data_IF_232478752600
#
_entry.id   IF_232478752600
#
_cell.length_a   1.000
_cell.length_b   1.000
_cell.length_c   1.000
_cell.angle_alpha   90.00
_cell.angle_beta   90.00
_cell.angle_gamma   90.00
#
_symmetry.space_group_name_H-M   'P 1'
#
loop_
_entity.id
_entity.type
_entity.pdbx_description
1 polymer ?
#
# COMPACT_ATOMS: atom_id res chain seq x y z
N UNK A 1 -14.89 51.35 19.12
CA UNK A 1 -14.05 50.10 19.55
C UNK A 1 -14.28 49.41 18.06
N UNK A 2 -13.20 49.73 17.03
CA UNK A 2 -13.47 49.67 15.43
C UNK A 2 -12.74 48.13 15.75
N UNK A 3 -13.74 47.30 14.92
CA UNK A 3 -13.24 45.43 14.98
C UNK A 3 -12.17 45.78 13.96
N UNK A 4 -10.56 45.44 14.18
CA UNK A 4 -9.62 45.22 13.64
C UNK A 4 -9.44 44.01 12.86
N UNK A 5 -9.61 43.82 11.36
CA UNK A 5 -9.92 42.35 10.44
C UNK A 5 -8.24 41.85 10.86
N UNK A 6 -7.42 42.59 11.09
CA UNK A 6 -5.82 41.89 11.21
C UNK A 6 -5.82 41.33 12.36
N UNK A 7 -6.47 42.00 13.31
CA UNK A 7 -6.10 41.01 14.93
C UNK A 7 -7.56 40.11 14.68
N UNK A 8 -8.36 39.79 14.66
CA UNK A 8 -9.18 38.70 14.04
C UNK A 8 -8.39 37.36 13.59
N UNK A 9 -7.97 38.07 11.99
CA UNK A 9 -7.31 37.22 10.97
C UNK A 9 -6.37 36.22 12.28
N UNK A 10 -5.20 37.02 12.95
CA UNK A 10 -4.88 36.15 13.94
C UNK A 10 -4.82 35.65 14.79
N UNK A 11 -5.82 35.87 15.37
CA UNK A 11 -6.48 35.26 16.38
C UNK A 11 -7.07 33.69 16.04
N UNK A 12 -7.74 34.18 15.15
CA UNK A 12 -8.12 32.58 14.93
C UNK A 12 -6.78 31.77 14.04
N UNK A 13 -6.00 32.03 13.48
CA UNK A 13 -4.37 31.41 13.02
C UNK A 13 -3.80 30.55 14.49
N UNK A 14 -3.55 31.72 15.46
CA UNK A 14 -3.23 31.48 17.02
C UNK A 14 -4.18 30.37 17.55
N UNK A 15 -5.23 30.38 17.43
CA UNK A 15 -6.24 29.17 17.92
C UNK A 15 -5.81 27.58 16.81
N UNK A 16 -5.83 27.78 15.60
CA UNK A 16 -5.33 26.56 15.09
C UNK A 16 -4.39 26.01 15.04
N UNK A 17 -2.99 27.07 15.21
CA UNK A 17 -1.89 26.05 15.69
C UNK A 17 -2.05 25.37 17.10
N UNK A 18 -2.73 25.83 18.16
CA UNK A 18 -2.67 25.46 19.21
C UNK A 18 -3.62 24.38 19.31
N UNK A 19 -4.40 24.14 18.41
CA UNK A 19 -5.36 22.72 18.34
C UNK A 19 -4.79 21.64 17.35
N UNK A 20 -3.88 21.99 16.07
CA UNK A 20 -2.84 21.34 15.82
C UNK A 20 -1.42 20.45 17.04
N UNK A 21 -1.12 21.48 17.92
CA UNK A 21 -0.37 21.04 18.72
C UNK A 21 -0.95 20.00 19.56
N UNK A 22 -2.29 20.16 20.11
CA UNK A 22 -2.89 19.45 21.06
C UNK A 22 -2.94 18.18 20.37
N UNK A 23 -3.54 17.84 19.25
CA UNK A 23 -3.97 16.63 18.05
C UNK A 23 -2.60 15.96 17.87
N UNK A 24 -1.08 16.73 17.77
CA UNK A 24 -0.18 16.18 18.01
C UNK A 24 0.50 15.59 18.93
N UNK A 25 0.37 16.27 20.08
CA UNK A 25 0.82 15.41 21.61
C UNK A 25 -0.11 14.20 22.00
N UNK A 26 -1.50 14.34 21.50
CA UNK A 26 -2.09 12.94 21.94
C UNK A 26 -2.24 12.15 21.10
N UNK A 27 -1.91 11.98 19.71
CA UNK A 27 -1.05 10.66 18.82
C UNK A 27 0.38 10.33 19.42
N UNK A 28 0.90 10.92 19.82
CA UNK A 28 2.44 10.66 20.18
C UNK A 28 1.90 9.75 21.66
N UNK A 29 1.49 10.10 22.38
CA UNK A 29 0.88 9.48 23.84
C UNK A 29 0.10 8.27 23.60
N UNK A 30 -0.91 8.09 22.59
CA UNK A 30 -1.21 6.99 22.17
C UNK A 30 -0.43 6.10 21.49
N UNK A 31 0.19 6.46 20.61
CA UNK A 31 1.22 5.35 20.05
C UNK A 31 2.45 4.65 20.78
N UNK A 32 2.64 5.73 22.25
CA UNK A 32 3.64 5.58 23.10
C UNK A 32 2.48 3.86 24.36
N UNK A 33 1.54 3.65 24.29
CA UNK A 33 0.78 3.38 24.99
C UNK A 33 0.44 3.70 25.90
N UNK A 34 0.68 5.13 26.12
CA UNK A 34 0.51 5.92 27.89
C UNK A 34 -0.32 6.40 28.26
N UNK A 35 -1.85 6.22 27.30
CA UNK A 35 -3.11 6.39 26.96
C UNK A 35 -4.24 5.84 27.85
N UNK A 36 -4.24 5.75 29.51
CA UNK A 36 -4.93 4.80 30.47
C UNK A 36 -6.66 4.22 29.39
N UNK A 37 -7.23 2.83 29.91
CA UNK A 37 -8.46 2.64 29.27
C UNK A 37 -9.36 3.63 29.83
N UNK A 38 -9.26 4.49 30.96
CA UNK A 38 -9.50 5.41 31.76
C UNK A 38 -9.48 6.84 31.01
N UNK A 39 -8.67 7.21 30.26
CA UNK A 39 -8.82 8.28 29.32
C UNK A 39 -9.10 8.19 27.79
N UNK A 40 -9.39 7.09 27.18
CA UNK A 40 -10.37 6.19 26.08
C UNK A 40 -11.46 6.19 26.27
N UNK A 41 -12.45 6.52 27.73
CA UNK A 41 -13.64 6.67 27.89
C UNK A 41 -14.15 7.67 27.07
N UNK A 42 -14.14 7.72 25.74
CA UNK A 42 -14.82 8.37 24.14
C UNK A 42 -15.95 9.36 25.33
N UNK A 43 -16.14 10.37 25.34
CA UNK A 43 -17.25 11.51 26.55
C UNK A 43 -18.63 10.71 25.51
N UNK A 44 -19.48 10.62 26.40
CA UNK A 44 -20.96 10.25 25.78
C UNK A 44 -21.46 10.24 24.53
N UNK A 45 -20.76 12.25 24.36
CA UNK A 45 -20.56 12.62 22.87
C UNK A 45 -19.91 11.98 21.64
N UNK A 46 -19.01 11.86 22.16
CA UNK A 46 -17.84 10.90 20.87
C UNK A 46 -19.00 9.51 20.41
N UNK A 47 -19.45 9.22 21.60
CA UNK A 47 -20.15 7.97 21.19
C UNK A 47 -21.09 8.06 20.70
N UNK A 48 -21.69 9.15 20.33
CA UNK A 48 -22.97 9.73 19.96
C UNK A 48 -22.40 9.58 18.16
N UNK A 49 -21.71 10.34 17.93
CA UNK A 49 -21.09 10.35 16.65
C UNK A 49 -20.84 8.76 15.77
N UNK A 50 -20.64 7.72 16.40
CA UNK A 50 -20.35 6.78 16.12
C UNK A 50 -21.98 5.79 15.95
N UNK A 51 -22.82 6.43 16.38
CA UNK A 51 -24.65 5.88 16.28
C UNK A 51 -24.48 5.37 14.96
N UNK A 52 -25.17 4.12 14.68
CA UNK A 52 -25.68 3.78 13.14
C UNK A 52 -26.32 5.05 12.90
N UNK A 53 -26.53 5.64 11.72
CA UNK A 53 -27.46 6.11 10.75
C UNK A 53 -28.57 5.91 11.08
N UNK A 54 -29.78 6.32 11.88
CA UNK A 54 -30.91 6.15 11.26
C UNK A 54 -31.70 6.04 10.13
N UNK A 55 -32.69 5.58 10.19
CA UNK A 55 -33.71 5.38 8.69
C UNK A 55 -33.93 6.90 8.55
N UNK A 56 -34.39 7.95 9.02
CA UNK A 56 -34.73 9.22 8.59
C UNK A 56 -33.47 9.72 8.07
N UNK A 57 -32.40 9.67 8.75
CA UNK A 57 -31.47 9.96 8.51
C UNK A 57 -30.62 9.58 7.09
N UNK A 58 -30.72 8.49 6.46
CA UNK A 58 -30.44 7.74 5.49
C UNK A 58 -31.49 8.60 4.67
N UNK A 59 -33.05 8.71 4.85
CA UNK A 59 -33.83 9.36 3.51
C UNK A 59 -32.96 10.60 3.33
N UNK A 60 -33.04 11.88 4.40
CA UNK A 60 -32.46 13.17 3.94
C UNK A 60 -31.18 12.87 3.50
N UNK A 61 -30.33 12.11 3.23
CA UNK A 61 -29.17 12.18 2.66
C UNK A 61 -29.28 11.68 1.09
N UNK A 62 -30.27 10.37 0.89
CA UNK A 62 -30.92 10.35 -0.20
C UNK A 62 -31.82 11.13 -1.09
N UNK A 63 -32.65 12.13 -0.56
CA UNK A 63 -33.33 13.41 -1.08
C UNK A 63 -32.41 14.50 -1.33
N UNK A 64 -31.39 14.82 -0.60
CA UNK A 64 -30.43 15.66 -0.57
C UNK A 64 -29.15 15.11 -1.66
N UNK A 65 -28.80 14.16 -1.96
CA UNK A 65 -28.26 13.92 -3.56
C UNK A 65 -28.93 13.85 -4.23
N UNK A 66 -30.70 13.19 -4.79
CA UNK A 66 -31.57 13.53 -5.80
C UNK A 66 -31.83 14.95 -6.02
N UNK A 67 -31.77 15.62 -5.42
CA UNK A 67 -32.18 17.62 -5.46
C UNK A 67 -30.63 17.81 -5.56
N UNK A 68 -29.47 17.56 -5.64
CA UNK A 68 -28.29 18.13 -5.87
C UNK A 68 -27.58 17.42 -7.00
N UNK A 69 -28.12 16.90 -8.09
CA UNK A 69 -28.20 16.12 -9.33
C UNK A 69 -27.62 17.24 -9.98
N UNK A 70 -26.21 16.79 -10.92
CA UNK A 70 -24.97 18.10 -11.56
C UNK A 70 -26.06 18.27 -12.66
N UNK A 71 -26.28 19.61 -12.68
CA UNK A 71 -26.93 20.33 -13.52
C UNK A 71 -26.00 20.89 -14.86
N UNK A 72 -26.03 19.65 -15.51
CA UNK A 72 -25.68 20.46 -16.75
C UNK A 72 -26.03 21.06 -17.58
N UNK A 73 -24.95 22.46 -16.96
CA UNK A 73 -25.29 23.55 -17.69
C UNK A 73 -25.12 23.42 -19.58
N UNK A 74 -26.30 23.06 -19.99
CA UNK A 74 -26.27 22.60 -21.81
C UNK A 74 -26.14 24.64 -22.19
N UNK A 75 -24.88 24.90 -22.61
CA UNK A 75 -24.63 26.27 -23.16
C UNK A 75 -24.98 25.78 -24.49
N UNK A 76 -26.13 26.69 -24.86
CA UNK A 76 -27.02 26.28 -26.43
C UNK A 76 -25.73 27.21 -26.71
N UNK A 77 -24.91 26.65 -27.95
CA UNK A 77 -23.64 27.57 -28.60
C UNK A 77 -24.42 28.48 -29.50
N UNK A 78 -23.98 29.54 -29.82
CA UNK A 78 -24.48 30.07 -30.42
C UNK A 78 -23.55 30.24 -32.17
N UNK A 79 -24.73 30.21 -33.12
CA UNK A 79 -23.65 29.48 -34.55
C UNK A 79 -22.83 30.68 -34.81
N UNK A 80 -21.25 29.97 -34.96
CA UNK A 80 -20.07 30.51 -34.81
C UNK A 80 -20.09 29.94 -36.63
N UNK A 81 -19.87 31.48 -37.04
CA UNK A 81 -19.68 31.20 -38.64
C UNK A 81 -17.89 30.46 -39.05
N UNK A 82 -17.92 29.57 -39.58
CA UNK A 82 -16.54 28.78 -39.79
C UNK A 82 -15.40 29.48 -40.32
N UNK A 83 -14.52 30.30 -40.00
CA UNK A 83 -13.07 30.67 -40.47
C UNK A 83 -12.57 28.92 -41.52
N UNK A 84 -12.19 29.58 -42.48
CA UNK A 84 -11.50 28.16 -43.30
C UNK A 84 -10.17 28.06 -43.18
N UNK A 85 -9.83 27.79 -41.94
CA UNK A 85 -8.46 27.96 -41.40
C UNK A 85 -8.25 26.79 -40.52
N UNK A 86 -9.07 25.64 -41.21
CA UNK A 86 -9.23 23.92 -40.28
C UNK A 86 -7.92 22.88 -40.36
N UNK A 87 -7.10 22.98 -41.28
CA UNK A 87 -6.52 22.19 -41.61
C UNK A 87 -5.23 21.67 -40.19
N UNK A 88 -4.57 23.12 -40.48
CA UNK A 88 -3.20 23.35 -39.96
C UNK A 88 -3.16 22.95 -38.14
N UNK A 89 -4.40 23.38 -37.62
CA UNK A 89 -4.77 23.52 -35.86
C UNK A 89 -5.68 22.15 -35.53
N UNK A 90 -6.24 21.54 -36.64
CA UNK A 90 -5.90 20.09 -36.26
C UNK A 90 -4.41 18.97 -36.14
N UNK A 91 -3.62 19.66 -36.90
CA UNK A 91 -2.09 18.87 -37.22
C UNK A 91 -1.49 19.04 -35.77
N UNK A 92 -1.33 20.24 -35.37
CA UNK A 92 -0.80 20.63 -33.95
C UNK A 92 -1.75 20.39 -32.63
N UNK A 93 -3.05 20.13 -32.89
CA UNK A 93 -4.08 19.36 -31.77
C UNK A 93 -3.12 17.64 -32.02
N UNK A 94 -3.64 16.94 -32.70
CA UNK A 94 -3.13 16.02 -33.10
C UNK A 94 -1.80 15.30 -32.16
N UNK A 95 -0.49 15.97 -32.50
CA UNK A 95 0.88 15.91 -32.13
C UNK A 95 0.91 16.53 -31.09
N UNK A 96 0.12 17.69 -30.25
CA UNK A 96 0.39 17.32 -28.47
C UNK A 96 -0.59 16.52 -28.06
N UNK A 97 -1.34 15.84 -28.55
CA UNK A 97 -2.54 15.00 -28.01
C UNK A 97 -0.87 13.58 -27.70
N UNK A 98 -0.58 13.26 -28.64
CA UNK A 98 0.60 12.45 -29.07
C UNK A 98 1.69 12.43 -28.05
N UNK A 99 2.06 14.15 -27.90
CA UNK A 99 3.33 14.15 -27.11
C UNK A 99 2.61 14.11 -25.50
N UNK A 100 1.39 14.22 -25.27
CA UNK A 100 0.83 14.72 -24.38
C UNK A 100 0.91 12.49 -23.71
N UNK A 101 0.64 11.72 -24.79
CA UNK A 101 0.18 10.62 -24.81
C UNK A 101 1.69 9.55 -23.93
N UNK A 102 2.75 10.25 -24.67
CA UNK A 102 4.40 10.13 -24.56
C UNK A 102 4.62 10.54 -22.96
N UNK A 103 4.34 11.90 -22.96
CA UNK A 103 4.57 12.77 -21.57
C UNK A 103 3.92 12.44 -20.35
N UNK A 104 2.92 12.17 -19.86
CA UNK A 104 2.25 11.41 -19.07
C UNK A 104 2.76 10.05 -18.71
N UNK A 105 3.34 9.83 -17.56
CA UNK A 105 3.66 8.56 -17.34
C UNK A 105 2.23 8.11 -16.83
N UNK A 106 2.20 6.99 -17.82
CA UNK A 106 1.17 5.77 -17.60
C UNK A 106 1.52 5.65 -16.28
N UNK A 107 -0.02 5.69 -15.15
CA UNK A 107 0.36 5.15 -13.93
C UNK A 107 0.72 3.46 -14.07
N UNK A 108 1.49 3.11 -13.97
CA UNK A 108 2.76 2.09 -14.04
C UNK A 108 1.67 1.18 -12.83
N UNK A 109 0.94 0.50 -13.25
CA UNK A 109 0.17 -0.30 -11.99
C UNK A 109 1.01 -0.69 -10.91
N UNK A 110 0.93 0.09 -10.04
CA UNK A 110 1.84 -0.24 -9.01
C UNK A 110 1.48 -1.20 -8.33
N UNK A 111 2.18 -2.56 -7.98
CA UNK A 111 1.77 -3.53 -7.26
C UNK A 111 1.20 -3.01 -5.42
N UNK A 112 0.04 -4.38 -5.26
CA UNK A 112 -0.71 -3.77 -4.34
C UNK A 112 0.51 -4.40 -2.96
N UNK A 113 0.35 -3.54 -2.06
CA UNK A 113 0.58 -3.78 -0.83
C UNK A 113 0.14 -5.05 -0.58
N UNK A 114 1.91 -6.47 -0.62
CA UNK A 114 1.23 -7.68 0.22
C UNK A 114 1.05 -7.81 1.79
N UNK A 115 0.03 -8.63 1.97
CA UNK A 115 0.56 -9.14 3.80
C UNK A 115 1.08 -10.08 3.38
N UNK A 116 1.73 -10.69 4.35
CA UNK A 116 3.11 -11.69 4.15
C UNK A 116 3.08 -12.02 5.36
N UNK A 117 2.43 -14.19 5.35
CA UNK A 117 2.55 -15.13 6.44
C UNK A 117 3.44 -16.00 6.18
N UNK A 118 4.06 -16.56 7.27
CA UNK A 118 4.81 -17.11 7.49
C UNK A 118 4.65 -18.05 8.70
N UNK A 119 4.73 -19.60 8.35
CA UNK A 119 3.69 -20.34 9.07
C UNK A 119 5.40 -21.71 9.24
N UNK A 120 5.48 -21.79 10.23
CA UNK A 120 6.23 -23.20 10.54
C UNK A 120 5.22 -23.87 11.12
N UNK A 121 5.61 -24.98 11.70
CA UNK A 121 4.67 -25.84 12.35
C UNK A 121 5.25 -25.61 14.11
N UNK A 122 5.36 -24.42 14.46
CA UNK A 122 5.94 -24.31 15.23
C UNK A 122 5.23 -22.67 15.59
N UNK A 123 4.44 -22.13 16.36
CA UNK A 123 3.80 -20.91 16.36
C UNK A 123 3.46 -20.09 15.08
N UNK A 124 2.17 -19.34 14.77
CA UNK A 124 1.87 -19.11 13.93
C UNK A 124 1.95 -17.40 14.37
N UNK A 125 2.98 -16.83 13.61
CA UNK A 125 2.91 -14.99 13.92
C UNK A 125 2.28 -14.62 12.88
N UNK A 126 1.12 -14.06 13.45
CA UNK A 126 0.24 -13.09 12.29
C UNK A 126 0.57 -11.54 13.12
N UNK A 127 1.14 -10.86 12.02
CA UNK A 127 1.57 -9.22 11.71
C UNK A 127 0.32 -8.63 11.28
N UNK A 128 -0.54 -7.90 12.21
CA UNK A 128 -1.44 -6.70 11.67
C UNK A 128 -1.37 -5.68 10.55
N UNK A 129 -0.30 -5.39 10.26
CA UNK A 129 0.11 -3.73 9.77
C UNK A 129 0.96 -3.82 8.98
N UNK A 130 1.44 -3.87 7.53
CA UNK A 130 2.37 -4.38 6.66
C UNK A 130 3.65 -2.38 6.83
N UNK A 131 4.55 -2.37 7.67
CA UNK A 131 5.76 -1.45 7.68
C UNK A 131 6.37 -3.09 7.12
N UNK A 132 7.59 -2.36 6.28
CA UNK A 132 8.37 -3.00 5.29
C UNK A 132 8.58 -4.54 6.19
N UNK A 133 7.96 -6.13 5.74
CA UNK A 133 7.74 -6.50 6.32
C UNK A 133 8.81 -7.50 6.43
N UNK A 134 9.72 -7.58 7.90
CA UNK A 134 10.43 -8.50 8.48
C UNK A 134 9.94 -9.07 9.18
N UNK A 135 9.64 -10.34 8.27
CA UNK A 135 9.27 -11.40 9.44
C UNK A 135 9.78 -12.27 10.23
N UNK A 136 9.77 -12.38 11.04
CA UNK A 136 10.92 -13.67 11.96
C UNK A 136 10.10 -14.98 12.05
N UNK A 137 10.97 -16.19 12.20
CA UNK A 137 10.41 -17.19 12.02
C UNK A 137 11.38 -18.69 12.93
N UNK A 138 10.89 -18.74 13.81
CA UNK A 138 12.01 -20.04 14.29
C UNK A 138 11.46 -21.46 13.49
N UNK A 139 12.52 -22.21 12.76
CA UNK A 139 12.05 -23.56 12.21
C UNK A 139 12.59 -24.73 12.97
N UNK A 140 11.35 -25.72 12.75
CA UNK A 140 12.44 -26.94 13.27
C UNK A 140 12.57 -27.57 11.92
N UNK A 141 14.05 -28.47 11.68
CA UNK A 141 14.60 -29.31 10.75
C UNK A 141 13.92 -29.96 10.33
N UNK A 142 12.80 -30.65 10.86
CA UNK A 142 12.05 -31.70 10.03
C UNK A 142 9.82 -30.82 9.92
N UNK A 143 9.90 -29.63 9.89
CA UNK A 143 8.93 -28.99 9.37
C UNK A 143 8.72 -28.68 8.27
N UNK A 144 7.53 -28.02 7.95
CA UNK A 144 7.24 -27.89 6.91
C UNK A 144 6.95 -26.43 7.04
N UNK A 145 7.64 -25.61 6.28
CA UNK A 145 7.69 -24.54 5.17
C UNK A 145 6.21 -24.08 5.20
N UNK A 146 5.48 -22.69 5.22
CA UNK A 146 4.83 -22.33 4.23
C UNK A 146 5.09 -21.03 4.55
N UNK A 147 4.84 -20.43 3.21
CA UNK A 147 4.79 -18.82 3.30
C UNK A 147 3.85 -18.34 2.31
N UNK A 148 3.03 -17.38 2.68
CA UNK A 148 1.90 -17.02 1.83
C UNK A 148 2.11 -15.53 1.63
N UNK A 149 2.10 -14.74 0.53
CA UNK A 149 2.16 -13.35 -0.02
C UNK A 149 1.06 -13.32 -0.68
N UNK A 150 -0.22 -12.23 0.15
CA UNK A 150 -1.22 -12.21 -0.34
C UNK A 150 -1.61 -10.84 -0.88
N UNK A 151 -1.91 -10.24 -1.67
CA UNK A 151 -2.03 -8.98 -2.42
C UNK A 151 -3.19 -8.22 -1.73
N UNK A 152 -3.24 -6.82 -0.68
CA UNK A 152 -4.47 -6.56 -0.08
C UNK A 152 -5.55 -6.04 -1.62
N UNK A 153 -5.20 -5.94 -2.52
CA UNK A 153 -6.35 -6.10 -3.94
C UNK A 153 -5.82 -7.20 -4.92
N UNK A 154 -7.07 -7.72 -5.42
CA UNK A 154 -6.54 -8.58 -6.49
C UNK A 154 -5.79 -8.18 -7.46
N UNK A 155 -4.47 -8.78 -8.18
CA UNK A 155 -3.82 -8.32 -9.12
C UNK A 155 -4.42 -8.88 -10.26
N UNK A 156 -4.66 -7.95 -11.32
CA UNK A 156 -5.04 -8.14 -13.18
C UNK A 156 -4.14 -8.37 -13.81
N UNK A 157 -2.39 -7.82 -13.32
CA UNK A 157 -1.33 -8.40 -14.28
C UNK A 157 -1.20 -9.54 -13.87
N UNK A 158 -0.23 -10.29 -14.85
CA UNK A 158 0.41 -11.12 -14.76
C UNK A 158 1.66 -10.96 -13.59
N UNK A 159 2.12 -11.62 -12.87
CA UNK A 159 2.96 -11.38 -12.46
C UNK A 159 3.93 -12.79 -11.85
N UNK A 160 5.55 -12.11 -11.80
CA UNK A 160 6.24 -13.19 -11.81
C UNK A 160 7.24 -13.44 -10.27
N UNK A 161 7.41 -14.29 -9.57
CA UNK A 161 8.37 -14.02 -8.82
C UNK A 161 9.56 -14.81 -8.65
N UNK A 162 10.73 -14.34 -7.92
CA UNK A 162 12.23 -14.50 -8.06
C UNK A 162 12.51 -14.30 -6.01
N UNK A 163 13.49 -15.68 -5.90
CA UNK A 163 13.85 -15.83 -4.64
C UNK A 163 15.00 -15.09 -4.57
N UNK A 164 15.60 -15.15 -3.43
CA UNK A 164 16.96 -15.21 -3.04
C UNK A 164 17.33 -16.01 -1.21
N UNK A 165 18.18 -16.71 -1.27
CA UNK A 165 18.42 -16.83 0.55
C UNK A 165 19.95 -16.33 0.81
N UNK A 166 19.93 -15.59 2.08
CA UNK A 166 20.59 -14.32 2.20
C UNK A 166 21.27 -14.97 3.37
N UNK A 167 22.78 -14.86 3.89
CA UNK A 167 23.80 -15.65 4.80
C UNK A 167 24.95 -14.64 4.28
N UNK A 168 25.71 -14.29 5.47
CA UNK A 168 26.82 -13.27 5.97
C UNK A 168 26.99 -12.43 4.80
N UNK A 169 25.97 -11.40 4.78
CA UNK A 169 26.27 -10.75 3.42
C UNK A 169 25.99 -11.25 1.49
N UNK A 170 26.21 -12.73 1.82
CA UNK A 170 26.09 -13.94 0.48
C UNK A 170 24.48 -13.77 -0.07
N UNK A 171 24.56 -13.44 -1.13
CA UNK A 171 22.82 -13.81 -1.57
C UNK A 171 23.07 -15.12 -3.01
N UNK A 172 22.45 -15.87 -2.53
CA UNK A 172 21.93 -17.22 -3.18
C UNK A 172 20.92 -17.27 -4.34
N UNK A 173 20.84 -17.96 -5.30
CA UNK A 173 19.52 -17.98 -6.34
C UNK A 173 18.63 -19.36 -5.08
N UNK A 174 17.60 -19.32 -4.60
CA UNK A 174 16.74 -19.81 -4.19
C UNK A 174 15.77 -19.92 -4.88
N UNK A 175 15.07 -21.41 -5.37
CA UNK A 175 14.06 -22.06 -6.73
C UNK A 175 13.27 -22.85 -5.82
N UNK A 176 12.44 -22.67 -4.55
CA UNK A 176 11.23 -23.33 -3.96
C UNK A 176 10.39 -23.25 -4.66
N UNK A 177 9.54 -24.82 -4.30
CA UNK A 177 8.50 -24.91 -5.38
C UNK A 177 7.63 -23.50 -5.14
N UNK A 178 7.39 -23.09 -6.02
CA UNK A 178 6.29 -21.82 -6.00
C UNK A 178 4.87 -21.60 -6.60
N UNK A 179 3.60 -21.38 -6.43
CA UNK A 179 2.40 -21.11 -6.77
C UNK A 179 1.86 -20.12 -6.55
N UNK A 180 1.60 -19.63 -7.68
CA UNK A 180 0.63 -18.13 -7.87
C UNK A 180 -0.56 -18.52 -8.53
N UNK A 181 -1.59 -17.94 -7.06
CA UNK A 181 -3.13 -17.87 -7.66
C UNK A 181 -3.33 -17.20 -8.72
N UNK A 182 -4.30 -16.73 -9.10
CA UNK A 182 -4.82 -16.02 -10.07
C UNK A 182 -5.54 -14.72 -9.78
N UNK A 183 -5.72 -14.39 -8.09
CA UNK A 183 -5.54 -13.34 -7.73
C UNK A 183 -4.53 -12.33 -7.51
N UNK A 184 -3.28 -13.08 -7.48
CA UNK A 184 -2.04 -12.97 -7.69
C UNK A 184 -0.78 -12.87 -6.17
N UNK A 185 -2.36 -13.72 -5.23
CA UNK A 185 -1.54 -14.70 -4.26
C UNK A 185 0.18 -15.41 -4.82
N UNK A 186 0.92 -15.52 -4.05
CA UNK A 186 2.21 -15.91 -4.03
C UNK A 186 2.64 -17.34 -2.94
N UNK A 187 2.31 -18.40 -2.90
CA UNK A 187 2.68 -19.36 -1.72
C UNK A 187 3.90 -19.97 -2.24
N UNK A 188 4.65 -20.18 -1.10
CA UNK A 188 5.92 -21.30 -1.59
C UNK A 188 5.68 -22.37 0.16
N UNK A 189 5.49 -23.65 -0.47
CA UNK A 189 5.79 -24.67 0.81
C UNK A 189 6.67 -25.53 0.18
N UNK A 190 6.94 -26.50 1.54
CA UNK A 190 7.75 -27.46 1.39
C UNK A 190 8.51 -27.61 2.84
N UNK A 191 9.35 -29.25 2.93
CA UNK A 191 10.27 -29.31 3.82
C UNK A 191 11.02 -28.50 4.01
N UNK A 192 11.43 -28.30 5.37
CA UNK A 192 12.71 -27.39 5.42
C UNK A 192 13.65 -27.80 5.52
N UNK A 193 14.03 -29.11 4.79
CA UNK A 193 15.08 -29.92 4.68
C UNK A 193 15.53 -30.03 3.40
N UNK A 194 14.57 -29.47 2.50
CA UNK A 194 14.58 -29.51 0.94
C UNK A 194 14.73 -27.96 0.44
N UNK A 195 14.16 -27.49 1.16
CA UNK A 195 14.43 -25.81 1.07
C UNK A 195 15.47 -25.00 1.42
N UNK A 196 16.04 -25.56 2.83
CA UNK A 196 17.47 -24.67 3.22
C UNK A 196 18.59 -25.67 2.81
N UNK A 197 19.67 -25.42 2.24
CA UNK A 197 21.04 -26.18 1.95
C UNK A 197 21.78 -26.80 3.13
N UNK A 198 21.39 -25.93 4.55
CA UNK A 198 21.96 -26.20 6.10
C UNK A 198 20.40 -25.80 6.93
N UNK A 199 20.57 -26.41 7.94
CA UNK A 199 19.89 -25.88 9.00
C UNK A 199 20.40 -25.68 10.15
N UNK A 200 21.90 -25.28 10.33
CA UNK A 200 22.37 -25.34 11.58
C UNK A 200 22.31 -23.62 12.08
N UNK A 201 21.74 -22.86 10.62
CA UNK A 201 22.15 -21.42 10.52
C UNK A 201 21.37 -20.27 10.45
N UNK A 202 21.48 -19.33 10.77
CA UNK A 202 20.60 -18.66 10.32
C UNK A 202 20.59 -18.06 8.58
N UNK A 203 18.98 -17.66 8.43
CA UNK A 203 19.34 -17.49 6.59
C UNK A 203 18.31 -16.22 6.72
N UNK A 204 18.12 -15.75 5.92
CA UNK A 204 17.56 -14.52 5.52
C UNK A 204 17.02 -15.08 3.98
N UNK A 205 15.47 -14.62 3.72
CA UNK A 205 14.63 -15.24 2.88
C UNK A 205 14.28 -13.46 2.09
N UNK A 206 14.82 -13.05 0.83
CA UNK A 206 14.09 -12.40 0.13
C UNK A 206 13.48 -13.06 -1.16
N UNK A 207 11.92 -12.47 -1.35
CA UNK A 207 11.80 -12.69 -2.50
C UNK A 207 10.75 -11.35 -2.96
N UNK A 208 11.23 -11.21 -4.16
CA UNK A 208 10.72 -10.21 -5.18
C UNK A 208 9.41 -10.56 -5.75
N UNK A 209 8.36 -9.81 -5.90
CA UNK A 209 6.88 -10.27 -6.78
C UNK A 209 7.15 -8.68 -7.56
N UNK A 210 6.57 -9.37 -8.91
CA UNK A 210 6.52 -8.16 -9.99
C UNK A 210 5.90 -8.69 -11.03
N UNK A 211 5.53 -7.79 -12.23
CA UNK A 211 5.37 -8.18 -13.83
C UNK A 211 6.42 -9.07 -14.01
N UNK A 212 6.01 -10.22 -14.78
CA UNK A 212 6.88 -10.83 -15.70
C UNK A 212 7.75 -10.28 -16.77
N UNK A 213 9.10 -10.16 -16.56
CA UNK A 213 9.95 -9.96 -17.50
C UNK A 213 10.60 -8.56 -16.61
N UNK A 214 10.42 -8.28 -15.14
CA UNK A 214 11.06 -7.04 -14.79
C UNK A 214 11.66 -7.34 -13.62
N UNK A 215 11.52 -8.71 -12.80
CA UNK A 215 12.12 -9.01 -11.97
C UNK A 215 13.88 -9.35 -12.70
N UNK A 216 14.99 -9.23 -11.19
CA UNK A 216 16.35 -9.63 -11.07
C UNK A 216 15.98 -10.59 -10.75
N UNK A 217 17.30 -11.45 -11.79
CA UNK A 217 17.53 -12.73 -11.80
C UNK A 217 18.69 -12.91 -11.17
N UNK A 218 19.40 -12.03 -11.15
CA UNK A 218 21.13 -12.52 -9.94
C UNK A 218 20.61 -11.76 -8.63
N UNK A 219 20.93 -12.83 -8.06
CA UNK A 219 21.00 -12.78 -6.21
C UNK A 219 21.44 -11.63 -5.92
N UNK A 220 22.43 -10.75 -6.03
CA UNK A 220 23.32 -9.88 -5.70
C UNK A 220 22.02 -8.80 -6.35
N UNK A 221 21.78 -8.74 -7.64
CA UNK A 221 20.27 -7.46 -7.90
C UNK A 221 19.20 -7.77 -6.76
N UNK A 222 18.98 -8.80 -7.00
CA UNK A 222 17.85 -8.94 -5.56
C UNK A 222 17.73 -8.37 -4.51
N UNK A 223 19.20 -8.75 -3.72
CA UNK A 223 19.12 -8.09 -2.49
C UNK A 223 20.13 -6.42 -2.47
N UNK A 224 20.18 -5.87 -3.46
CA UNK A 224 20.30 -4.52 -3.95
C UNK A 224 18.58 -3.46 -3.88
N UNK A 225 17.58 -4.80 -4.76
CA UNK A 225 16.32 -4.53 -4.66
C UNK A 225 16.03 -4.62 -3.15
N UNK A 226 15.76 -5.08 -2.42
CA UNK A 226 15.39 -5.45 -1.56
C UNK A 226 15.68 -3.94 -0.15
N UNK A 227 16.92 -3.23 -0.61
CA UNK A 227 17.28 -1.79 -0.18
C UNK A 227 16.44 -1.32 -0.71
N UNK A 228 16.48 -1.13 -2.25
CA UNK A 228 15.33 0.24 -2.83
C UNK A 228 14.34 -1.02 -4.12
N UNK A 229 13.39 -1.22 -3.71
CA UNK A 229 12.86 -1.68 -4.80
C UNK A 229 12.53 -0.97 -6.17
N UNK A 230 12.72 -1.79 -7.23
CA UNK A 230 12.47 -0.99 -8.69
C UNK A 230 10.85 -0.87 -8.58
N UNK A 231 10.46 0.63 -9.23
CA UNK A 231 9.41 0.69 -9.51
C UNK A 231 8.52 -0.41 -10.17
N UNK A 232 7.12 -0.99 -9.37
CA UNK A 232 6.36 -2.14 -9.78
C UNK A 232 6.80 -3.72 -9.36
N UNK A 233 8.21 -3.30 -8.48
CA UNK A 233 8.61 -4.84 -7.78
C UNK A 233 8.17 -4.58 -6.45
N UNK A 234 7.93 -5.40 -6.05
CA UNK A 234 7.97 -5.89 -4.41
C UNK A 234 8.56 -6.76 -3.76
N UNK A 235 9.61 -6.15 -2.98
CA UNK A 235 10.54 -7.06 -2.21
C UNK A 235 10.05 -7.51 -0.65
N UNK A 236 9.63 -8.62 0.12
CA UNK A 236 9.35 -8.96 1.09
C UNK A 236 10.61 -9.96 1.34
N UNK A 237 11.11 -9.59 3.31
CA UNK A 237 12.31 -10.25 3.83
C UNK A 237 11.90 -10.65 4.70
N UNK A 238 12.52 -12.32 4.81
CA UNK A 238 11.54 -12.70 6.13
C UNK A 238 13.27 -13.36 6.95
N UNK A 239 13.43 -13.58 8.27
CA UNK A 239 14.63 -13.71 8.97
C UNK A 239 14.07 -15.48 8.94
N UNK A 240 14.56 -16.79 9.05
CA UNK A 240 14.92 -17.52 9.89
C UNK A 240 15.66 -18.51 10.64
N UNK A 241 15.49 -18.71 11.77
CA UNK A 241 16.65 -19.33 12.58
C UNK A 241 16.26 -20.97 12.82
N UNK A 242 16.72 -21.49 13.19
CA UNK A 242 16.31 -23.38 13.27
C UNK A 242 16.40 -23.39 14.87
N UNK A 243 15.76 -24.06 15.50
CA UNK A 243 16.20 -24.82 16.47
C UNK A 243 16.68 -26.09 16.37
N UNK A 244 17.32 -25.92 17.34
CA UNK A 244 18.52 -27.12 18.30
C UNK A 244 17.72 -28.56 18.37
#
# INVERSE_FOLDING_TARGET
MSDDPLLSALARRAREERDEDRARVDLERVTRGEVSETDVAASDEERALFRPLDAAAERRIADAILASGPRVRVVKGAPSRKPRVTPIVLAFAAAAAIALFFLFPRHRDELPVYAFELSGNVAEVRGDEPKAVEGRATLHRDATLEMVLRPRVAVTTKIATTAALLRDGAARAWSPPIEISPDGAVRIVGPVASLFPDTERRWEIVVAIGPEGALPRDPAALLAAAAAPPPGVRVVRAVVDFAK
#
